data_IF_048752478433
#
_entry.id   IF_048752478433
#
_cell.length_a   1.000
_cell.length_b   1.000
_cell.length_c   1.000
_cell.angle_alpha   90.00
_cell.angle_beta   90.00
_cell.angle_gamma   90.00
#
_symmetry.space_group_name_H-M   'P 1'
#
loop_
_entity.id
_entity.type
_entity.pdbx_description
1 polymer ?
#
# COMPACT_ATOMS: atom_id res chain seq x y z
N UNK A 1 -25.13 19.80 -1.61
CA UNK A 1 -24.46 18.28 -1.30
C UNK A 1 -23.12 19.02 -0.53
N UNK A 2 -23.22 18.35 1.27
CA UNK A 2 -22.05 18.56 1.92
C UNK A 2 -20.87 17.92 1.17
N UNK A 3 -20.05 18.13 1.02
CA UNK A 3 -18.90 17.25 0.51
C UNK A 3 -17.93 16.15 1.69
N UNK A 4 -17.99 15.37 1.03
CA UNK A 4 -17.26 14.58 2.39
C UNK A 4 -15.88 14.91 2.53
N UNK A 5 -15.26 14.73 3.86
CA UNK A 5 -14.14 15.05 3.95
C UNK A 5 -13.40 13.61 4.46
N UNK A 6 -12.27 13.94 3.52
CA UNK A 6 -11.52 12.74 3.46
C UNK A 6 -10.22 12.93 3.90
N UNK A 7 -8.97 12.12 4.80
CA UNK A 7 -8.01 12.11 5.40
C UNK A 7 -7.29 10.86 4.69
N UNK A 8 -5.55 11.06 4.32
CA UNK A 8 -5.47 10.01 3.90
C UNK A 8 -3.91 10.09 4.47
N UNK A 9 -4.09 8.86 5.09
CA UNK A 9 -2.46 9.07 6.48
C UNK A 9 -1.48 8.25 5.31
N UNK A 10 -0.50 9.03 4.83
CA UNK A 10 0.89 8.79 4.30
C UNK A 10 0.72 9.44 2.63
N UNK A 11 1.35 9.81 2.74
CA UNK A 11 2.36 10.25 1.12
C UNK A 11 3.00 9.19 0.87
N UNK A 12 2.27 8.25 0.28
CA UNK A 12 2.89 6.55 -0.06
C UNK A 12 2.38 7.18 -1.96
N UNK A 13 2.88 6.31 -2.47
CA UNK A 13 2.25 6.83 -4.32
C UNK A 13 1.34 6.22 -4.25
N UNK A 14 0.60 4.62 -3.60
CA UNK A 14 -0.46 4.19 -3.33
C UNK A 14 -1.46 5.48 -2.57
N UNK A 15 -1.26 6.15 -1.70
CA UNK A 15 -1.78 7.17 -0.82
C UNK A 15 -2.30 8.19 -1.81
N UNK A 16 -0.81 8.90 -2.44
CA UNK A 16 -1.25 10.05 -3.34
C UNK A 16 -2.02 9.19 -4.43
N UNK A 17 -2.20 8.42 -5.08
CA UNK A 17 -3.25 8.10 -6.22
C UNK A 17 -4.59 7.69 -5.66
N UNK A 18 -4.34 6.99 -4.77
CA UNK A 18 -5.98 6.99 -4.23
C UNK A 18 -6.89 8.29 -3.81
N UNK A 19 -5.63 9.12 -2.78
CA UNK A 19 -6.39 11.12 -2.86
C UNK A 19 -6.43 11.42 -4.19
N UNK A 20 -5.91 10.99 -4.93
CA UNK A 20 -6.11 11.96 -5.79
C UNK A 20 -7.37 11.66 -6.66
N UNK A 21 -7.72 10.18 -6.91
CA UNK A 21 -9.15 9.70 -7.57
C UNK A 21 -9.91 10.35 -6.93
N UNK A 22 -9.71 9.83 -5.00
CA UNK A 22 -10.87 10.71 -4.03
C UNK A 22 -11.36 12.21 -4.61
N UNK A 23 -9.86 13.39 -4.85
CA UNK A 23 -10.07 14.49 -4.52
C UNK A 23 -10.49 15.07 -6.18
N UNK A 24 -10.60 14.11 -7.26
CA UNK A 24 -10.98 14.82 -8.80
C UNK A 24 -12.30 14.57 -8.41
N UNK A 25 -13.19 13.57 -8.13
CA UNK A 25 -14.47 13.34 -7.66
C UNK A 25 -14.93 14.06 -6.51
N UNK A 26 -14.29 15.63 -6.38
CA UNK A 26 -14.84 16.41 -5.46
C UNK A 26 -15.04 16.25 -4.06
N UNK A 27 -14.12 15.20 -3.47
CA UNK A 27 -14.48 15.24 -1.63
C UNK A 27 -13.63 16.75 -1.61
N UNK A 28 -13.58 16.63 0.00
CA UNK A 28 -12.41 17.62 0.64
C UNK A 28 -11.31 16.61 1.03
N UNK A 29 -10.39 16.57 0.26
CA UNK A 29 -9.17 15.59 0.56
C UNK A 29 -7.55 16.05 1.55
N UNK A 30 -7.69 15.25 2.87
CA UNK A 30 -6.40 16.00 3.34
C UNK A 30 -5.51 14.97 3.28
N UNK A 31 -4.29 15.14 3.23
CA UNK A 31 -3.11 14.14 2.62
C UNK A 31 -2.47 14.19 4.03
N UNK A 32 -1.95 13.43 4.53
CA UNK A 32 -0.78 13.71 5.97
C UNK A 32 0.66 13.27 5.64
N UNK A 33 1.49 13.65 5.10
CA UNK A 33 2.67 13.47 5.35
C UNK A 33 3.61 13.26 6.55
N UNK A 34 3.54 11.69 6.75
CA UNK A 34 4.05 11.25 8.15
C UNK A 34 5.53 12.54 8.75
N UNK A 35 5.91 12.78 8.10
CA UNK A 35 7.32 13.75 8.62
C UNK A 35 7.14 14.83 8.64
N UNK A 36 5.92 15.29 8.27
CA UNK A 36 5.13 16.59 8.63
C UNK A 36 4.04 16.55 9.94
N UNK A 37 4.03 17.89 10.57
CA UNK A 37 2.90 18.17 11.41
C UNK A 37 1.49 18.74 10.86
N UNK A 38 1.61 18.98 9.33
CA UNK A 38 0.28 19.55 8.82
C UNK A 38 0.15 18.87 7.55
N UNK A 39 -1.21 18.75 7.79
CA UNK A 39 -1.93 18.24 6.45
C UNK A 39 -2.01 18.85 5.00
N UNK A 40 -1.79 18.49 3.60
CA UNK A 40 -1.93 18.82 2.88
C UNK A 40 -3.64 18.81 2.42
N UNK A 41 -4.23 20.31 1.91
CA UNK A 41 -5.62 20.11 1.31
C UNK A 41 -5.27 19.50 -0.03
N UNK A 42 -5.71 18.23 -0.74
CA UNK A 42 -4.85 18.30 -2.39
C UNK A 42 -7.16 18.68 -3.00
N UNK A 43 -6.72 19.84 -3.98
CA UNK A 43 -8.22 20.38 -4.37
C UNK A 43 -8.12 19.03 -5.49
N UNK A 44 -8.82 19.85 -6.25
CA UNK A 44 -9.21 18.86 -7.78
C UNK A 44 -8.62 19.44 -8.97
N UNK A 45 -8.00 20.62 -8.76
CA UNK A 45 -7.46 21.17 -9.88
C UNK A 45 -5.99 20.52 -9.68
N UNK A 46 -5.57 20.52 -8.53
CA UNK A 46 -3.71 20.24 -8.41
C UNK A 46 -4.10 18.43 -8.52
N UNK A 47 -4.88 18.08 -7.94
CA UNK A 47 -4.66 16.34 -8.42
C UNK A 47 -5.25 16.07 -9.81
N UNK A 48 -5.65 17.16 -10.54
CA UNK A 48 -5.47 16.80 -12.28
C UNK A 48 -4.66 17.20 -12.65
N UNK A 49 -3.92 17.98 -12.30
CA UNK A 49 -2.66 18.43 -12.81
C UNK A 49 -1.50 17.64 -12.58
N UNK A 50 -1.08 17.07 -11.08
CA UNK A 50 -0.11 16.39 -10.80
C UNK A 50 -0.79 14.93 -10.71
N UNK A 51 0.16 13.62 -11.60
CA UNK A 51 -0.55 12.62 -11.38
C UNK A 51 0.42 11.87 -10.43
N UNK A 52 1.35 12.47 -10.07
CA UNK A 52 1.74 11.52 -8.86
C UNK A 52 3.01 12.73 -7.92
N UNK A 53 3.38 11.58 -7.00
CA UNK A 53 4.04 12.58 -6.04
C UNK A 53 5.38 13.10 -6.30
N UNK A 54 5.82 12.94 -7.02
CA UNK A 54 7.08 13.29 -7.87
C UNK A 54 6.63 14.59 -8.62
N UNK A 55 5.95 14.73 -9.49
CA UNK A 55 5.40 15.80 -10.07
C UNK A 55 5.04 16.59 -9.15
N UNK A 56 4.33 16.50 -8.10
CA UNK A 56 3.79 17.81 -6.84
C UNK A 56 4.59 18.06 -6.03
N UNK A 57 5.83 17.75 -5.99
CA UNK A 57 7.13 17.93 -4.99
C UNK A 57 8.25 18.77 -6.03
N UNK A 58 8.49 18.29 -7.01
CA UNK A 58 9.50 19.18 -8.32
C UNK A 58 8.53 20.31 -8.72
N UNK A 59 7.36 20.51 -8.77
CA UNK A 59 6.79 21.82 -9.06
C UNK A 59 6.35 22.61 -8.03
N UNK A 60 6.62 22.13 -6.49
CA UNK A 60 5.74 22.75 -5.41
C UNK A 60 5.09 23.75 -5.68
N UNK A 61 3.64 23.32 -5.90
CA UNK A 61 2.61 24.29 -5.87
C UNK A 61 1.86 24.84 -4.78
N UNK A 62 1.26 25.71 -4.95
CA UNK A 62 0.72 26.80 -3.68
C UNK A 62 -0.16 25.42 -2.63
N UNK A 63 -0.08 24.92 -1.85
CA UNK A 63 -0.55 24.07 -1.22
C UNK A 63 -1.59 24.87 0.12
N UNK A 64 -2.14 24.51 0.47
CA UNK A 64 -3.18 24.59 1.09
C UNK A 64 -3.04 23.84 2.43
N UNK A 65 -2.60 24.07 3.52
CA UNK A 65 -2.20 23.42 4.91
C UNK A 65 -3.30 23.47 6.10
N UNK A 66 -2.95 22.17 6.90
CA UNK A 66 -4.06 22.53 8.24
C UNK A 66 -3.15 21.62 9.07
N UNK A 67 -3.11 21.72 10.42
CA UNK A 67 -3.01 21.03 11.37
C UNK A 67 -3.12 19.89 11.57
N UNK A 68 -2.60 18.43 11.53
CA UNK A 68 -2.55 17.57 11.79
C UNK A 68 -3.98 16.86 12.36
N UNK A 69 -3.72 17.13 13.98
CA UNK A 69 -4.90 16.98 14.37
C UNK A 69 -6.44 17.51 13.97
N UNK A 70 -6.29 18.70 13.69
CA UNK A 70 -7.44 19.28 13.64
C UNK A 70 -7.93 18.61 12.19
N UNK A 71 -7.54 18.03 11.22
CA UNK A 71 -7.30 17.35 9.98
C UNK A 71 -8.31 15.86 10.20
N UNK A 72 -7.63 15.11 11.56
CA UNK A 72 -8.03 13.43 11.72
C UNK A 72 -9.44 14.73 12.36
N UNK A 73 -9.55 15.21 13.35
CA UNK A 73 -10.87 15.39 13.54
C UNK A 73 -12.29 15.89 13.10
N UNK A 74 -11.89 16.43 11.89
CA UNK A 74 -12.98 16.30 11.25
C UNK A 74 -13.20 15.43 9.94
N UNK A 75 -11.92 14.33 9.92
CA UNK A 75 -12.33 13.49 9.02
C UNK A 75 -13.71 12.48 9.13
N UNK A 76 -14.48 12.50 8.74
CA UNK A 76 -15.56 11.46 7.87
C UNK A 76 -15.18 10.29 7.14
N UNK A 77 -13.71 10.21 6.91
CA UNK A 77 -13.27 8.62 6.27
C UNK A 77 -11.97 8.88 6.41
N UNK A 78 -11.02 7.89 6.96
CA UNK A 78 -9.60 8.18 7.59
C UNK A 78 -9.42 6.72 6.73
N UNK A 79 -8.35 7.10 5.39
CA UNK A 79 -7.56 6.14 4.60
C UNK A 79 -5.84 5.83 5.59
N UNK A 80 -5.88 5.20 5.58
CA UNK A 80 -4.52 4.56 6.13
C UNK A 80 -3.75 3.87 5.39
N UNK A 81 -2.74 4.79 4.94
CA UNK A 81 -1.36 4.19 3.66
C UNK A 81 -0.69 4.77 3.99
N UNK A 82 0.34 4.40 4.86
CA UNK A 82 1.53 4.84 5.66
C UNK A 82 2.76 4.42 4.68
N UNK A 83 3.59 5.08 4.90
CA UNK A 83 4.39 5.24 3.93
C UNK A 83 5.07 3.82 4.37
N UNK A 84 6.08 2.86 3.91
CA UNK A 84 6.76 1.81 4.19
C UNK A 84 8.14 1.72 3.60
N UNK A 85 8.91 1.88 4.96
CA UNK A 85 10.99 2.24 4.31
C UNK A 85 11.54 1.49 4.93
N UNK A 86 10.98 0.87 5.93
CA UNK A 86 12.09 -0.78 6.14
C UNK A 86 11.64 -1.77 6.09
N UNK A 87 11.64 -3.11 5.82
CA UNK A 87 11.44 -4.46 5.86
C UNK A 87 12.43 -5.24 6.67
N UNK A 88 11.47 -5.68 8.42
CA UNK A 88 12.46 -6.04 9.10
C UNK A 88 11.39 -6.30 10.26
N UNK A 89 12.53 -6.47 11.42
CA UNK A 89 11.42 -7.48 12.97
C UNK A 89 10.77 -6.45 13.57
N UNK A 90 10.78 -5.24 13.17
CA UNK A 90 10.26 -4.09 13.75
C UNK A 90 9.11 -3.19 12.97
N UNK A 91 9.05 -4.00 12.20
CA UNK A 91 8.11 -3.74 11.05
C UNK A 91 6.36 -3.48 11.39
N UNK A 92 6.17 -4.47 12.23
CA UNK A 92 4.58 -4.67 12.98
C UNK A 92 4.73 -3.57 13.78
N UNK A 93 5.44 -3.04 14.70
CA UNK A 93 5.56 -2.23 15.97
C UNK A 93 5.36 -1.07 15.19
N UNK A 94 6.29 -0.57 14.02
CA UNK A 94 6.18 1.00 13.44
C UNK A 94 4.92 1.09 12.84
N UNK A 95 4.39 -0.42 12.36
CA UNK A 95 2.62 0.20 11.35
C UNK A 95 2.11 0.11 12.51
N UNK A 96 2.24 -0.39 13.68
CA UNK A 96 0.93 0.12 14.57
C UNK A 96 0.95 1.25 15.40
N UNK A 97 2.15 1.79 15.51
CA UNK A 97 2.57 3.26 15.72
C UNK A 97 2.01 4.27 14.88
N UNK A 98 2.13 3.88 13.84
CA UNK A 98 1.74 4.45 13.27
C UNK A 98 0.16 4.79 13.02
N UNK A 99 -0.57 3.53 12.77
CA UNK A 99 -1.96 3.66 13.13
C UNK A 99 -2.25 4.12 14.15
N UNK A 100 -2.17 3.98 15.61
CA UNK A 100 -2.12 4.71 16.60
C UNK A 100 -2.23 6.25 16.40
N UNK A 101 -1.26 6.46 15.66
CA UNK A 101 -0.87 8.21 15.54
C UNK A 101 -2.08 8.89 14.54
N UNK A 102 -2.69 7.73 13.73
CA UNK A 102 -3.46 8.07 12.38
C UNK A 102 -5.01 8.41 13.06
N UNK A 103 -5.20 7.05 14.21
CA UNK A 103 -6.21 7.27 14.73
C UNK A 103 -6.83 7.93 16.18
N UNK A 104 -5.41 8.83 16.47
CA UNK A 104 -6.04 9.67 17.70
C UNK A 104 -6.37 10.78 17.26
N UNK A 105 -7.71 11.32 17.71
CA UNK A 105 -8.53 12.19 17.80
C UNK A 105 -10.09 12.00 16.94
N UNK A 106 -9.78 11.12 16.48
CA UNK A 106 -11.11 10.64 15.79
C UNK A 106 -12.33 10.50 16.50
N UNK A 107 -13.37 11.15 16.11
CA UNK A 107 -14.71 11.04 16.17
C UNK A 107 -15.60 10.25 16.37
N UNK A 108 -16.81 10.52 16.71
CA UNK A 108 -17.57 9.28 16.40
C UNK A 108 -18.26 9.38 15.14
N UNK A 109 -18.57 8.60 14.59
CA UNK A 109 -19.46 8.47 12.97
C UNK A 109 -18.52 8.57 11.95
N UNK A 110 -16.96 9.01 12.48
CA UNK A 110 -15.78 8.19 11.26
C UNK A 110 -16.08 6.80 11.25
N UNK A 111 -15.00 6.71 9.90
CA UNK A 111 -14.87 5.54 9.08
C UNK A 111 -13.34 5.12 9.47
N UNK A 112 -13.16 4.49 9.47
CA UNK A 112 -11.51 4.00 9.55
C UNK A 112 -11.01 3.04 7.76
N UNK A 113 -10.33 3.37 6.77
CA UNK A 113 -10.06 2.49 5.94
C UNK A 113 -8.39 2.00 6.30
N UNK A 114 -8.70 0.65 6.13
CA UNK A 114 -7.52 0.10 6.69
C UNK A 114 -6.83 -0.37 5.18
N UNK A 115 -5.65 0.19 5.11
CA UNK A 115 -5.28 -0.01 3.53
C UNK A 115 -4.04 -0.98 3.16
N UNK A 116 -3.33 -1.54 4.12
CA UNK A 116 -2.55 -2.33 4.20
C UNK A 116 -2.75 -3.74 4.53
N UNK A 117 -1.94 -4.32 3.65
CA UNK A 117 -1.99 -6.20 4.49
C UNK A 117 -2.27 -6.36 5.91
N UNK A 118 -2.91 -7.23 6.42
CA UNK A 118 -2.86 -7.24 8.06
C UNK A 118 -2.53 -8.82 8.58
N UNK A 119 -2.65 -9.65 7.49
CA UNK A 119 -2.39 -11.29 7.98
C UNK A 119 -3.63 -11.50 7.88
N UNK A 120 -3.82 -12.75 7.95
CA UNK A 120 -4.80 -13.33 8.46
C UNK A 120 -5.12 -13.08 9.98
N UNK A 121 -6.45 -12.81 10.59
CA UNK A 121 -6.80 -12.24 11.93
C UNK A 121 -5.96 -11.13 12.32
N UNK A 122 -5.30 -10.34 11.21
CA UNK A 122 -4.42 -9.03 12.07
C UNK A 122 -5.54 -7.66 11.78
N UNK A 123 -6.51 -7.87 11.19
CA UNK A 123 -7.74 -7.01 11.44
C UNK A 123 -8.44 -7.19 12.82
N UNK A 124 -8.09 -8.15 13.80
CA UNK A 124 -8.92 -8.68 14.87
C UNK A 124 -7.82 -7.09 15.99
N UNK A 125 -7.01 -7.12 15.79
CA UNK A 125 -5.34 -6.47 16.36
C UNK A 125 -6.29 -4.98 16.45
N UNK A 126 -6.30 -4.81 15.17
CA UNK A 126 -6.58 -3.24 14.66
C UNK A 126 -7.96 -2.93 15.43
N UNK A 127 -8.74 -3.78 15.32
CA UNK A 127 -10.23 -3.45 15.81
C UNK A 127 -9.56 -3.19 17.46
N UNK A 128 -9.42 -4.15 18.42
CA UNK A 128 -8.61 -3.94 19.24
C UNK A 128 -8.33 -2.30 20.04
N UNK A 129 -7.16 -2.17 19.03
CA UNK A 129 -6.38 -0.72 18.98
C UNK A 129 -6.90 0.52 18.88
N UNK A 130 -8.33 0.42 18.05
CA UNK A 130 -9.30 0.98 18.11
C UNK A 130 -9.49 1.68 18.92
N UNK A 131 -10.34 0.63 19.49
CA UNK A 131 -11.00 0.98 20.95
C UNK A 131 -9.98 1.15 22.11
N UNK A 132 -8.79 1.26 22.26
CA UNK A 132 -7.89 1.12 23.18
C UNK A 132 -7.63 2.68 22.91
N UNK A 133 -6.88 3.16 22.01
CA UNK A 133 -6.85 4.44 21.41
C UNK A 133 -7.83 5.50 21.65
N UNK A 134 -9.30 5.53 21.02
CA UNK A 134 -9.91 6.30 20.58
C UNK A 134 -11.35 5.85 21.95
N UNK A 135 -11.74 5.09 22.39
CA UNK A 135 -12.61 4.66 23.05
C UNK A 135 -13.93 4.41 22.57
N UNK A 136 -13.89 4.49 21.39
CA UNK A 136 -15.07 4.33 20.69
C UNK A 136 -15.04 2.39 20.09
N UNK A 137 -16.24 1.94 20.27
CA UNK A 137 -16.99 0.60 19.98
C UNK A 137 -17.04 0.51 18.20
N UNK A 138 -15.86 -0.22 17.51
CA UNK A 138 -16.22 -0.60 16.22
C UNK A 138 -17.55 -1.17 15.92
N UNK A 139 -18.02 -0.94 14.82
CA UNK A 139 -19.67 -1.50 13.97
C UNK A 139 -20.71 -0.57 15.31
N UNK A 140 -20.65 0.73 16.15
CA UNK A 140 -21.35 0.73 16.61
C UNK A 140 -21.10 2.91 16.75
N UNK A 141 -20.19 3.06 17.22
CA UNK A 141 -19.28 4.22 17.04
C UNK A 141 -18.57 4.53 16.39
N UNK A 142 -17.85 3.87 15.47
CA UNK A 142 -17.08 3.92 14.37
C UNK A 142 -17.23 3.21 13.74
N UNK A 143 -16.68 3.32 12.28
CA UNK A 143 -16.98 2.05 11.04
C UNK A 143 -15.46 1.93 11.22
N UNK A 144 -15.51 0.87 10.47
CA UNK A 144 -14.23 0.09 10.35
C UNK A 144 -14.14 -1.13 9.09
N UNK A 145 -13.09 -0.82 8.14
CA UNK A 145 -13.54 -1.03 6.54
C UNK A 145 -11.86 -1.74 6.42
N UNK A 146 -12.00 -2.90 6.11
CA UNK A 146 -10.35 -3.66 5.27
C UNK A 146 -10.39 -3.10 3.95
N UNK A 147 -9.63 -2.89 3.39
CA UNK A 147 -8.93 -2.42 1.75
C UNK A 147 -7.86 -2.35 1.77
N UNK A 148 -7.21 -3.29 1.83
CA UNK A 148 -5.87 -3.66 1.22
C UNK A 148 -5.24 -2.90 -0.07
N UNK A 149 -4.56 -1.96 -0.44
CA UNK A 149 -4.76 -1.88 -1.76
C UNK A 149 -2.91 -1.73 -2.30
N UNK A 150 -2.77 -2.26 -3.67
CA UNK A 150 -1.67 -3.18 -3.81
C UNK A 150 -1.71 -2.72 -5.72
N UNK A 151 -1.12 -1.95 -5.83
CA UNK A 151 -1.29 -1.44 -7.10
C UNK A 151 -0.68 -2.91 -8.46
N UNK A 152 0.13 -3.97 -7.56
CA UNK A 152 0.26 -4.88 -8.58
C UNK A 152 -0.88 -5.72 -9.19
N UNK A 153 -2.13 -5.80 -7.81
CA UNK A 153 -2.94 -7.15 -8.19
C UNK A 153 -4.22 -6.23 -8.34
N UNK A 154 -4.40 -4.97 -9.34
CA UNK A 154 -5.54 -4.01 -9.50
C UNK A 154 -6.02 -3.95 -8.12
N UNK A 155 -7.02 -2.76 -8.23
CA UNK A 155 -8.29 -2.67 -7.20
C UNK A 155 -8.79 -3.44 -5.64
N UNK A 156 -8.68 -3.68 -5.40
CA UNK A 156 -9.47 -4.86 -4.56
C UNK A 156 -11.11 -4.71 -5.07
N UNK A 157 -11.68 -5.89 -5.95
CA UNK A 157 -12.79 -5.52 -5.70
C UNK A 157 -13.74 -6.17 -4.34
N UNK A 158 -13.01 -6.35 -3.45
CA UNK A 158 -13.99 -6.55 -1.92
C UNK A 158 -13.30 -5.30 -1.03
N UNK A 159 -14.29 -5.54 -0.21
CA UNK A 159 -14.01 -4.37 0.75
C UNK A 159 -14.39 -5.27 2.05
N UNK A 160 -13.54 -5.58 2.83
CA UNK A 160 -13.64 -5.90 4.52
C UNK A 160 -15.17 -5.10 5.39
N UNK A 161 -15.67 -5.15 5.84
CA UNK A 161 -16.52 -4.63 6.87
C UNK A 161 -17.07 -5.31 8.06
N UNK A 162 -17.26 -4.96 9.19
CA UNK A 162 -17.38 -5.75 10.59
C UNK A 162 -18.97 -5.99 10.41
N UNK A 163 -19.99 -5.16 9.92
CA UNK A 163 -21.40 -5.50 10.00
C UNK A 163 -21.45 -5.35 8.32
N UNK A 164 -20.99 -6.21 7.47
CA UNK A 164 -21.13 -6.37 6.25
C UNK A 164 -22.43 -5.37 5.56
N UNK A 165 -22.26 -4.28 6.26
CA UNK A 165 -22.83 -3.32 6.05
C UNK A 165 -22.79 -1.77 4.83
N UNK A 166 -23.05 -2.15 3.69
CA UNK A 166 -22.62 -1.08 2.68
C UNK A 166 -22.80 0.03 2.66
N UNK A 167 -21.66 1.28 2.70
CA UNK A 167 -21.38 2.26 3.16
C UNK A 167 -21.36 2.95 1.85
N UNK A 168 -22.68 3.63 1.02
CA UNK A 168 -22.98 3.60 -0.15
C UNK A 168 -22.02 4.99 -0.72
N UNK A 169 -21.67 6.13 0.28
CA UNK A 169 -20.69 6.88 -0.25
C UNK A 169 -19.19 6.92 -0.21
N UNK A 170 -18.75 5.66 0.83
CA UNK A 170 -17.74 5.58 0.44
C UNK A 170 -17.33 4.03 -0.76
N UNK A 171 -18.65 3.59 -0.98
CA UNK A 171 -18.76 2.88 -2.49
C UNK A 171 -18.22 4.09 -3.64
N UNK A 172 -18.77 5.14 -3.53
CA UNK A 172 -19.10 6.42 -4.76
C UNK A 172 -17.48 6.76 -4.46
N UNK A 173 -16.73 6.37 -3.37
CA UNK A 173 -15.31 7.59 -3.41
C UNK A 173 -14.55 6.13 -3.90
N UNK A 174 -14.83 4.95 -4.12
CA UNK A 174 -13.80 4.03 -4.06
C UNK A 174 -14.15 3.21 -5.39
N UNK A 175 -15.34 3.71 -6.28
CA UNK A 175 -15.19 2.95 -7.55
C UNK A 175 -14.70 3.76 -8.43
N UNK A 176 -13.76 2.83 -9.41
CA UNK A 176 -13.53 3.48 -10.94
C UNK A 176 -14.00 2.48 -11.91
N UNK A 177 -14.83 3.55 -13.00
CA UNK A 177 -15.26 3.07 -14.14
C UNK A 177 -16.62 1.71 -13.64
N UNK A 178 -16.93 0.80 -14.54
CA UNK A 178 -17.68 -0.36 -14.63
C UNK A 178 -17.18 -1.23 -13.00
N UNK A 179 -16.12 -0.89 -12.32
CA UNK A 179 -15.78 -2.24 -11.38
C UNK A 179 -16.51 -1.67 -10.05
N UNK A 180 -17.50 -2.70 -9.76
CA UNK A 180 -18.26 -2.66 -8.67
C UNK A 180 -17.62 -3.32 -7.51
N UNK A 181 -17.89 -3.10 -6.37
CA UNK A 181 -17.33 -3.20 -5.47
C UNK A 181 -17.72 -4.06 -4.40
N UNK A 182 -17.48 -5.36 -3.36
CA UNK A 182 -18.58 -5.74 -2.73
C UNK A 182 -18.31 -5.51 -1.31
N UNK A 183 -18.97 -5.43 -0.30
CA UNK A 183 -19.03 -5.80 0.91
C UNK A 183 -19.26 -6.78 1.49
N UNK A 184 -17.86 -7.59 2.29
CA UNK A 184 -18.19 -8.75 2.76
C UNK A 184 -17.47 -8.81 4.14
N UNK A 185 -17.64 -10.06 4.56
CA UNK A 185 -16.90 -9.91 6.14
C UNK A 185 -15.40 -9.84 5.99
N UNK A 186 -14.86 -9.12 7.38
CA UNK A 186 -13.47 -9.14 7.48
C UNK A 186 -12.77 -10.23 6.80
N UNK A 187 -13.18 -11.28 7.92
CA UNK A 187 -12.11 -12.46 8.29
C UNK A 187 -12.27 -13.22 6.11
N UNK A 188 -13.19 -12.85 5.90
CA UNK A 188 -13.42 -13.60 4.17
C UNK A 188 -12.42 -12.33 3.60
N UNK A 189 -12.03 -11.25 3.44
CA UNK A 189 -11.88 -10.55 2.75
C UNK A 189 -10.34 -10.82 3.02
N UNK A 190 -9.55 -10.86 4.01
CA UNK A 190 -8.31 -11.06 4.55
C UNK A 190 -7.97 -12.71 4.06
N UNK A 191 -8.73 -13.54 3.49
CA UNK A 191 -8.56 -14.72 2.98
C UNK A 191 -7.91 -14.62 1.35
N UNK A 192 -9.30 -13.71 0.47
CA UNK A 192 -9.08 -13.52 0.12
C UNK A 192 -7.75 -12.37 -1.09
N UNK A 193 -7.56 -11.72 -0.02
CA UNK A 193 -6.70 -10.71 -0.03
C UNK A 193 -5.20 -11.59 0.07
N UNK A 194 -5.07 -12.59 0.83
CA UNK A 194 -3.83 -13.49 1.34
C UNK A 194 -3.68 -14.51 0.14
N UNK A 195 -4.65 -15.43 -0.12
CA UNK A 195 -4.75 -15.97 -2.12
C UNK A 195 -4.14 -15.04 -3.07
N UNK A 196 -4.92 -13.61 -3.09
CA UNK A 196 -4.38 -12.93 -4.45
C UNK A 196 -2.91 -12.67 -4.08
N UNK A 197 -2.85 -12.13 -2.71
CA UNK A 197 -0.87 -11.92 -2.90
C UNK A 197 0.09 -12.71 -3.20
N UNK A 198 0.04 -14.15 -2.27
CA UNK A 198 0.71 -15.62 -2.28
C UNK A 198 0.48 -15.62 -3.89
N UNK A 199 -0.42 -16.04 -4.53
CA UNK A 199 -0.12 -16.44 -5.79
C UNK A 199 0.16 -15.29 -6.76
N UNK A 200 0.17 -14.07 -6.54
CA UNK A 200 0.98 -12.76 -7.30
C UNK A 200 2.36 -12.87 -7.07
N UNK A 201 2.93 -13.44 -5.55
CA UNK A 201 4.13 -13.05 -5.58
C UNK A 201 4.98 -14.61 -5.81
N UNK A 202 4.02 -15.75 -5.51
CA UNK A 202 4.63 -17.22 -6.01
C UNK A 202 4.98 -17.04 -7.62
N UNK A 203 4.42 -16.44 -8.16
CA UNK A 203 4.23 -16.50 -9.88
C UNK A 203 5.64 -15.50 -10.21
N UNK A 204 5.40 -14.54 -9.47
CA UNK A 204 6.80 -13.49 -9.69
C UNK A 204 7.79 -14.02 -9.46
N UNK A 205 8.36 -15.03 -8.38
CA UNK A 205 9.60 -15.08 -7.38
C UNK A 205 9.72 -16.36 -8.51
N UNK A 206 8.94 -16.78 -8.97
CA UNK A 206 9.01 -18.06 -10.29
C UNK A 206 9.99 -17.52 -11.22
N UNK A 207 9.39 -16.88 -11.87
CA UNK A 207 9.96 -15.70 -12.93
C UNK A 207 11.08 -15.21 -13.21
N UNK A 208 11.08 -14.68 -11.70
CA UNK A 208 12.63 -14.15 -11.74
C UNK A 208 13.41 -15.03 -11.46
N UNK A 209 13.20 -16.56 -10.69
CA UNK A 209 13.85 -17.76 -10.69
C UNK A 209 14.42 -18.19 -12.05
N UNK A 210 13.62 -18.41 -13.04
CA UNK A 210 13.83 -19.33 -14.31
C UNK A 210 14.35 -17.42 -14.67
N UNK A 211 13.95 -16.74 -15.24
CA UNK A 211 15.11 -15.57 -16.08
C UNK A 211 16.21 -15.99 -15.84
N UNK A 212 17.36 -16.71 -14.85
CA UNK A 212 18.43 -16.93 -14.65
C UNK A 212 19.01 -17.91 -16.08
N UNK A 213 17.82 -19.20 -15.85
CA UNK A 213 18.43 -19.94 -17.00
C UNK A 213 18.33 -19.75 -18.36
N UNK A 214 17.22 -18.57 -18.73
CA UNK A 214 17.07 -18.04 -20.26
C UNK A 214 18.25 -17.26 -20.90
N UNK A 215 18.74 -17.79 -21.81
CA UNK A 215 19.94 -17.31 -22.99
C UNK A 215 19.04 -16.08 -23.62
N UNK A 216 19.99 -15.10 -24.02
CA UNK A 216 19.53 -14.15 -24.18
C UNK A 216 18.76 -14.17 -25.47
N UNK A 217 19.36 -14.84 -26.22
CA UNK A 217 18.20 -14.88 -27.94
C UNK A 217 17.08 -15.75 -27.79
N UNK A 218 16.58 -16.38 -26.82
CA UNK A 218 15.21 -16.87 -26.59
C UNK A 218 14.52 -15.54 -26.01
N UNK A 219 13.90 -14.82 -27.12
CA UNK A 219 12.67 -13.50 -27.09
C UNK A 219 11.80 -14.46 -27.22
N UNK A 220 11.47 -15.54 -26.34
CA UNK A 220 9.67 -15.57 -26.74
C UNK A 220 8.82 -14.79 -25.67
N UNK A 221 8.30 -14.46 -26.35
CA UNK A 221 7.53 -12.57 -26.55
C UNK A 221 5.81 -12.79 -25.55
N UNK A 222 5.70 -13.86 -25.17
CA UNK A 222 4.32 -14.01 -24.31
C UNK A 222 4.49 -14.00 -22.88
N UNK A 223 5.04 -14.43 -22.62
CA UNK A 223 4.85 -14.61 -20.65
C UNK A 223 5.01 -14.29 -20.31
N UNK A 224 6.53 -12.64 -20.64
CA UNK A 224 6.74 -11.76 -19.47
C UNK A 224 6.03 -10.61 -19.63
N UNK A 225 5.18 -10.20 -20.42
CA UNK A 225 4.36 -9.02 -20.66
C UNK A 225 3.68 -8.55 -19.92
N UNK A 226 3.09 -9.93 -19.19
CA UNK A 226 2.22 -9.36 -17.51
C UNK A 226 2.84 -8.74 -16.63
N UNK A 227 4.14 -8.51 -16.78
CA UNK A 227 5.48 -8.51 -15.57
C UNK A 227 6.12 -7.51 -16.16
N UNK A 228 5.85 -6.49 -17.20
CA UNK A 228 6.51 -5.59 -17.92
C UNK A 228 6.72 -4.49 -16.98
N UNK A 229 5.14 -3.94 -15.94
CA UNK A 229 5.32 -2.81 -15.28
C UNK A 229 5.21 -3.08 -13.83
N UNK A 230 6.23 -3.94 -13.01
CA UNK A 230 6.69 -3.87 -11.76
C UNK A 230 7.62 -3.53 -11.29
N UNK A 231 7.14 -2.42 -10.25
CA UNK A 231 7.66 -1.23 -9.82
C UNK A 231 8.70 -1.52 -8.78
N UNK A 232 9.45 -0.73 -8.26
CA UNK A 232 10.45 -1.49 -7.03
C UNK A 232 9.78 -1.27 -5.37
N UNK A 233 8.84 -0.06 -5.46
CA UNK A 233 7.67 0.34 -4.88
C UNK A 233 6.68 -1.06 -4.24
N UNK A 234 5.72 -2.15 -5.71
CA UNK A 234 5.20 -2.71 -5.51
C UNK A 234 5.75 -4.46 -4.85
N UNK A 235 7.45 -4.48 -5.34
CA UNK A 235 8.10 -5.20 -4.40
C UNK A 235 8.45 -5.48 -2.81
N UNK A 236 8.48 -4.10 -2.68
CA UNK A 236 8.65 -3.94 -1.36
C UNK A 236 7.58 -3.50 -0.43
N UNK A 237 5.74 -3.41 -0.78
CA UNK A 237 4.81 -3.84 -0.51
C UNK A 237 4.51 -5.10 -0.57
N UNK A 238 5.01 -5.76 -1.60
CA UNK A 238 4.89 -7.28 -1.52
C UNK A 238 5.66 -8.13 -0.41
N UNK A 239 6.82 -7.41 -0.59
CA UNK A 239 7.41 -8.48 0.74
C UNK A 239 6.86 -8.15 1.89
N UNK A 240 6.48 -6.63 2.31
CA UNK A 240 5.60 -6.91 3.29
C UNK A 240 4.39 -7.52 3.70
N UNK A 241 3.62 -7.50 2.70
CA UNK A 241 2.09 -8.53 2.41
C UNK A 241 2.62 -10.14 2.61
N UNK A 242 3.44 -10.38 1.99
CA UNK A 242 4.23 -12.01 2.27
C UNK A 242 4.70 -12.19 3.99
N UNK A 243 5.30 -11.48 4.14
CA UNK A 243 5.71 -11.54 5.45
C UNK A 243 4.74 -11.49 6.96
N UNK A 244 3.55 -10.70 6.43
CA UNK A 244 2.80 -10.26 7.52
C UNK A 244 1.69 -11.82 6.96
N UNK A 245 1.37 -12.12 6.21
CA UNK A 245 0.86 -13.61 5.91
C UNK A 245 1.47 -14.68 6.70
N UNK A 246 3.26 -14.78 6.42
CA UNK A 246 3.97 -15.63 7.08
C UNK A 246 3.93 -15.93 8.16
N UNK A 247 3.61 -14.71 9.05
CA UNK A 247 3.28 -14.70 10.56
C UNK A 247 1.77 -15.21 10.85
N UNK A 248 1.14 -14.90 10.05
CA UNK A 248 -0.36 -15.57 9.73
C UNK A 248 -0.61 -16.98 9.85
N UNK A 249 0.37 -17.57 9.38
CA UNK A 249 0.55 -19.25 8.79
C UNK A 249 1.39 -19.77 9.69
N UNK A 250 1.88 -19.12 10.80
CA UNK A 250 3.34 -19.93 11.33
C UNK A 250 3.10 -21.38 12.14
N UNK A 251 3.56 -22.40 11.56
CA UNK A 251 3.30 -24.07 11.91
C UNK A 251 2.23 -24.61 10.37
N UNK A 252 1.56 -23.71 9.74
CA UNK A 252 0.52 -23.98 8.63
C UNK A 252 1.42 -25.03 7.50
N UNK A 253 2.28 -26.06 7.93
CA UNK A 253 3.06 -26.86 6.71
C UNK A 253 3.30 -26.27 5.64
N UNK A 254 3.18 -26.71 4.11
CA UNK A 254 3.71 -26.77 2.78
C UNK A 254 3.29 -25.29 2.46
N UNK A 255 2.54 -24.45 2.88
CA UNK A 255 2.21 -22.71 2.68
C UNK A 255 3.19 -21.72 2.97
N UNK A 256 3.62 -22.29 4.37
CA UNK A 256 5.25 -21.14 4.68
C UNK A 256 6.25 -21.33 4.56
N UNK A 257 6.40 -22.61 3.68
CA UNK A 257 7.48 -23.05 2.60
C UNK A 257 7.67 -22.10 1.19
N UNK A 258 6.40 -22.10 0.54
CA UNK A 258 5.75 -21.14 -0.58
C UNK A 258 5.87 -19.69 0.02
N UNK A 259 5.21 -19.04 1.07
CA UNK A 259 5.64 -17.74 1.54
C UNK A 259 6.98 -17.45 1.04
N UNK A 260 7.98 -18.67 2.02
CA UNK A 260 9.16 -18.14 2.39
C UNK A 260 10.38 -18.18 1.39
N UNK A 261 10.00 -19.14 0.58
CA UNK A 261 10.22 -19.11 -0.44
C UNK A 261 10.48 -18.13 -2.00
N UNK A 262 8.97 -17.45 -2.16
CA UNK A 262 8.78 -15.96 -2.42
C UNK A 262 9.89 -15.11 -1.91
N UNK A 263 9.39 -14.83 -0.61
CA UNK A 263 9.88 -13.95 -0.30
C UNK A 263 11.41 -14.30 -0.29
N UNK A 264 12.32 -15.08 -0.32
CA UNK A 264 13.51 -15.54 -0.71
C UNK A 264 13.95 -15.16 -2.42
N UNK A 265 13.18 -15.44 -3.05
CA UNK A 265 13.09 -15.44 -4.36
C UNK A 265 12.92 -14.17 -4.76
N UNK A 266 12.10 -13.07 -4.36
CA UNK A 266 12.09 -11.77 -4.63
C UNK A 266 13.23 -11.11 -3.98
N UNK A 267 13.74 -11.42 -2.79
CA UNK A 267 14.88 -10.64 -2.03
C UNK A 267 16.44 -11.02 -2.88
N UNK A 268 16.61 -12.16 -3.31
CA UNK A 268 17.56 -12.66 -3.93
C UNK A 268 17.91 -11.99 -5.45
N UNK A 269 16.58 -11.28 -6.08
CA UNK A 269 16.95 -10.48 -7.09
C UNK A 269 17.49 -9.49 -6.92
N UNK A 270 17.51 -8.72 -5.94
CA UNK A 270 18.14 -7.17 -5.42
C UNK A 270 19.80 -7.58 -5.34
N UNK A 271 19.78 -8.76 -4.75
CA UNK A 271 21.40 -9.55 -4.50
C UNK A 271 21.70 -9.26 -6.00
N UNK A 272 20.95 -10.08 -6.74
CA UNK A 272 21.79 -9.99 -8.01
C UNK A 272 22.09 -8.83 -9.05
N UNK A 273 21.28 -7.75 -8.77
CA UNK A 273 21.66 -6.53 -9.15
C UNK A 273 22.76 -6.14 -9.00
N UNK A 274 22.64 -6.19 -8.00
CA UNK A 274 24.45 -5.84 -6.86
C UNK A 274 25.68 -6.54 -7.34
N UNK A 275 25.40 -7.49 -7.61
CA UNK A 275 26.62 -8.72 -8.04
C UNK A 275 26.90 -8.11 -9.36
N UNK A 276 25.69 -8.29 -10.06
CA UNK A 276 26.17 -7.60 -11.91
C UNK A 276 26.68 -6.29 -12.30
N UNK A 277 26.26 -5.70 -11.12
CA UNK A 277 27.23 -4.41 -11.42
C UNK A 277 28.44 -4.31 -10.37
N UNK A 278 28.59 -5.39 -9.54
CA UNK A 278 30.11 -5.47 -9.01
C UNK A 278 30.91 -6.27 -10.56
N UNK A 279 30.36 -7.23 -10.77
CA UNK A 279 31.33 -8.00 -12.33
C UNK A 279 31.35 -6.96 -13.38
N UNK A 280 30.32 -6.25 -13.63
CA UNK A 280 30.86 -5.03 -14.66
C UNK A 280 31.88 -4.13 -14.29
N UNK A 281 31.60 -3.27 -13.25
CA UNK A 281 32.70 -3.14 -12.67
C UNK A 281 34.07 -3.24 -12.86
N UNK A 282 34.11 -4.50 -12.29
CA UNK A 282 35.01 -5.41 -12.02
C UNK A 282 36.05 -5.77 -13.96
N UNK A 283 35.32 -6.10 -14.58
CA UNK A 283 35.29 -6.47 -16.30
C UNK A 283 36.26 -4.96 -16.78
N UNK A 284 35.55 -3.71 -16.07
CA UNK A 284 35.75 -2.34 -16.51
C UNK A 284 37.09 -1.75 -16.22
N UNK A 285 37.12 -2.64 -14.88
CA UNK A 285 38.59 -2.15 -14.30
C UNK A 285 38.52 -0.88 -13.43
N UNK A 286 37.04 -0.97 -13.38
CA UNK A 286 36.70 0.46 -11.96
C UNK A 286 36.56 -0.30 -10.92
N UNK A 287 36.75 0.45 -10.03
CA UNK A 287 36.77 0.47 -8.30
C UNK A 287 35.54 0.84 -7.64
N UNK A 288 34.54 0.01 -7.04
CA UNK A 288 33.37 0.50 -6.78
C UNK A 288 33.71 1.91 -6.23
N UNK A 289 34.48 1.82 -4.59
CA UNK A 289 34.55 2.91 -4.23
C UNK A 289 35.31 4.18 -4.55
N UNK A 290 35.31 4.31 -5.87
CA UNK A 290 35.70 5.66 -6.93
C UNK A 290 34.59 5.44 -7.92
N UNK A 291 33.80 5.13 -8.44
CA UNK A 291 32.63 5.10 -9.19
C UNK A 291 30.95 5.57 -9.18
N UNK A 292 30.70 6.29 -9.49
CA UNK A 292 29.74 6.82 -9.41
C UNK A 292 28.44 6.01 -10.12
N UNK A 293 27.63 5.75 -9.62
CA UNK A 293 26.74 4.79 -9.71
C UNK A 293 24.96 5.67 -10.23
N UNK A 294 24.60 5.87 -11.30
CA UNK A 294 23.49 6.71 -11.59
C UNK A 294 22.67 5.88 -11.64
N UNK A 295 21.26 5.57 -11.56
CA UNK A 295 20.32 4.97 -11.55
C UNK A 295 18.80 5.85 -11.75
N UNK A 296 18.70 5.65 -13.46
CA UNK A 296 17.76 5.95 -14.13
C UNK A 296 16.54 5.43 -13.58
N UNK A 297 15.50 5.68 -13.60
CA UNK A 297 14.31 4.91 -13.05
C UNK A 297 12.76 6.32 -13.16
N UNK A 298 12.25 5.90 -14.15
CA UNK A 298 10.88 6.48 -14.25
C UNK A 298 9.77 5.98 -13.23
N UNK A 299 9.21 7.12 -12.39
CA UNK A 299 8.57 6.96 -11.71
C UNK A 299 7.25 6.97 -12.48
N UNK A 300 6.21 5.87 -13.08
CA UNK A 300 5.33 6.02 -13.94
C UNK A 300 4.38 6.24 -13.38
#
# INVERSE_FOLDING_TARGET
MMKSRVVVFGLSTEGYSLARQIAIKGADVHIIDESSSSSILLKPEIAKTYPDVASLKEEEPLLSMEPINVAISKAQYLFFTPRIRKIGQDLKLEVSSKFKDAIQGLKKDSSIIYCLATGVGGNAENIALVKHVTGLDVGKSISYYYFPINDFNNTPKVIGSVNKKADKNLLSLLTVGKNEKKFIEISSAEYIHAISTIKSFSSLSSILGICRFVKSDTKSDTTFDDFKNIYIDDMVNGLYDLKSLGSSFEGAGTLIYLINGSIRGISSYSKRLIDVIRITLKKNELKASKTKIILFWTLD
#
